data_IF_967460113470
#
_entry.id   IF_967460113470
#
_cell.length_a   1.000
_cell.length_b   1.000
_cell.length_c   1.000
_cell.angle_alpha   90.00
_cell.angle_beta   90.00
_cell.angle_gamma   90.00
#
_symmetry.space_group_name_H-M   'P 1'
#
loop_
_entity.id
_entity.type
_entity.pdbx_description
1 polymer ?
#
# COMPACT_ATOMS: atom_id res chain seq x y z
N UNK A 1 -1.18 5.74 32.90
CA UNK A 1 -0.24 6.03 31.77
C UNK A 1 -2.10 4.91 30.80
N UNK A 2 -2.61 5.48 30.10
CA UNK A 2 -3.49 4.86 29.31
C UNK A 2 -3.42 3.54 28.51
N UNK A 3 -3.00 2.04 29.01
CA UNK A 3 -3.40 0.48 28.34
C UNK A 3 -3.91 0.01 27.30
N UNK A 4 -5.17 0.86 26.90
CA UNK A 4 -6.05 0.62 26.08
C UNK A 4 -6.79 1.34 25.10
N UNK A 5 -5.77 1.02 23.80
CA UNK A 5 -6.08 1.95 22.84
C UNK A 5 -5.76 1.32 21.56
N UNK A 6 -6.41 1.59 20.36
CA UNK A 6 -6.17 1.12 19.16
C UNK A 6 -5.31 2.11 18.40
N UNK A 7 -4.49 1.63 17.15
CA UNK A 7 -4.19 2.02 15.86
C UNK A 7 -4.46 1.40 14.51
N UNK A 8 -5.19 2.18 13.78
CA UNK A 8 -5.38 1.86 12.62
C UNK A 8 -4.20 2.65 11.50
N UNK A 9 -3.39 2.21 10.53
CA UNK A 9 -2.67 2.50 9.58
C UNK A 9 -3.21 1.74 8.54
N UNK A 10 -3.51 2.91 7.34
CA UNK A 10 -3.48 2.54 5.40
C UNK A 10 -2.20 3.22 5.34
N UNK A 11 -1.42 2.32 4.24
CA UNK A 11 -0.23 2.38 3.26
C UNK A 11 -0.65 2.43 1.91
N UNK A 12 -0.52 2.91 1.28
CA UNK A 12 -0.80 2.77 -0.35
C UNK A 12 1.10 2.65 -0.96
N UNK A 13 0.88 1.49 -1.73
CA UNK A 13 2.80 1.08 -2.26
C UNK A 13 2.51 0.67 -3.04
N UNK A 14 3.33 0.81 -4.18
CA UNK A 14 3.72 -0.23 -5.48
C UNK A 14 4.61 -1.31 -5.50
N UNK A 15 4.62 -2.13 -5.82
CA UNK A 15 5.44 -3.26 -5.86
C UNK A 15 6.76 -3.09 -7.22
N UNK A 16 8.06 -2.78 -6.40
CA UNK A 16 9.30 -2.54 -7.39
C UNK A 16 9.56 -3.34 -7.95
N UNK A 17 10.10 -3.55 -9.29
CA UNK A 17 10.26 -5.22 -9.97
C UNK A 17 11.89 -5.42 -9.60
N UNK A 18 12.51 -4.78 -8.96
CA UNK A 18 13.53 -5.43 -7.97
C UNK A 18 13.01 -5.92 -6.65
N UNK A 19 12.17 -5.87 -6.42
CA UNK A 19 11.49 -5.99 -4.61
C UNK A 19 11.90 -5.32 -3.88
N UNK A 20 13.20 -4.55 -4.07
CA UNK A 20 13.78 -3.58 -3.14
C UNK A 20 13.67 -1.73 -3.67
N UNK A 21 13.55 -1.14 -2.08
CA UNK A 21 13.36 0.12 -2.09
C UNK A 21 15.08 0.92 -1.28
N UNK A 22 15.44 1.78 -2.11
CA UNK A 22 17.11 2.20 -1.48
C UNK A 22 18.08 1.25 -1.53
N UNK A 23 18.35 -0.07 -2.20
CA UNK A 23 19.19 -0.88 -1.96
C UNK A 23 18.80 -2.09 -0.93
N UNK A 24 17.94 -2.02 -0.47
CA UNK A 24 17.24 -3.24 0.71
C UNK A 24 15.74 -3.24 -0.01
N UNK A 25 15.81 -4.86 0.54
CA UNK A 25 14.53 -5.21 0.24
C UNK A 25 13.41 -4.93 1.08
N UNK A 26 12.05 -4.64 0.07
CA UNK A 26 11.01 -4.06 0.47
C UNK A 26 10.35 -5.14 1.45
N UNK A 27 9.86 -4.32 2.93
CA UNK A 27 9.68 -4.72 3.98
C UNK A 27 8.68 -4.20 4.93
N UNK A 28 7.72 -4.79 5.26
CA UNK A 28 6.53 -4.68 6.79
C UNK A 28 7.32 -5.49 7.65
N UNK A 29 7.23 -4.50 8.88
CA UNK A 29 7.99 -5.56 10.35
C UNK A 29 7.06 -4.70 11.54
N UNK A 30 6.80 -6.07 11.89
CA UNK A 30 6.00 -5.47 13.72
C UNK A 30 7.02 -6.13 14.41
N UNK A 31 6.53 -5.62 15.85
CA UNK A 31 7.29 -6.41 17.16
C UNK A 31 6.34 -5.79 18.28
N UNK A 32 5.87 -6.67 19.15
CA UNK A 32 4.92 -5.89 20.13
C UNK A 32 4.23 -6.72 21.16
N UNK A 33 3.11 -6.39 21.61
CA UNK A 33 2.30 -6.87 22.39
C UNK A 33 0.78 -6.97 22.18
N UNK A 34 0.26 -8.09 22.39
CA UNK A 34 -1.00 -7.63 22.05
C UNK A 34 -2.10 -7.52 20.45
N UNK A 35 -2.86 -7.43 20.14
CA UNK A 35 -3.71 -7.43 19.06
C UNK A 35 -3.12 -7.15 17.26
N UNK A 36 -2.96 -7.88 16.41
CA UNK A 36 -2.56 -7.33 15.05
C UNK A 36 -2.85 -7.92 14.59
N UNK A 37 -3.94 -6.95 13.44
CA UNK A 37 -3.88 -7.37 11.96
C UNK A 37 -3.47 -6.80 10.63
N UNK A 38 -2.72 -7.42 9.92
CA UNK A 38 -2.39 -7.07 8.61
C UNK A 38 -3.20 -7.40 7.57
N UNK A 39 -3.95 -6.86 6.56
CA UNK A 39 -4.61 -6.61 5.27
C UNK A 39 -3.84 -6.29 3.92
N UNK A 40 -3.51 -6.94 3.30
CA UNK A 40 -3.42 -6.00 1.73
C UNK A 40 -4.19 -6.47 1.01
N UNK A 41 -4.89 -5.62 0.14
CA UNK A 41 -5.96 -5.46 -0.47
C UNK A 41 -7.22 -6.72 -0.27
N UNK A 42 -7.86 -5.92 0.73
CA UNK A 42 -8.67 -6.50 1.71
C UNK A 42 -8.40 -8.22 2.46
N UNK A 43 -7.14 -8.60 1.63
CA UNK A 43 -6.64 -10.27 2.07
C UNK A 43 -6.14 -10.41 3.25
N UNK A 44 -6.60 -10.79 4.55
CA UNK A 44 -5.38 -10.95 5.67
C UNK A 44 -4.23 -11.53 5.52
N UNK A 45 -3.47 -11.51 5.83
CA UNK A 45 -1.69 -11.62 5.66
C UNK A 45 -0.93 -11.89 7.21
N UNK A 46 -1.40 -11.30 8.18
CA UNK A 46 -1.11 -11.27 9.19
C UNK A 46 -2.27 -11.21 9.97
N UNK A 47 -1.85 -12.18 11.23
CA UNK A 47 -3.03 -12.12 12.25
C UNK A 47 -1.86 -13.24 13.43
N UNK A 48 -1.72 -11.72 14.49
CA UNK A 48 -1.16 -11.90 16.08
C UNK A 48 -2.38 -11.45 16.56
N UNK A 49 -3.87 -11.92 16.61
CA UNK A 49 -4.72 -11.77 17.68
C UNK A 49 -4.55 -12.23 18.44
N UNK A 50 -5.36 -11.73 19.70
CA UNK A 50 -5.13 -12.72 21.38
C UNK A 50 -4.28 -11.68 21.97
N UNK A 51 -4.13 -11.79 23.54
CA UNK A 51 -3.24 -10.85 24.44
C UNK A 51 -1.93 -11.94 24.77
N UNK A 52 -1.21 -11.34 24.36
CA UNK A 52 0.51 -12.27 24.30
C UNK A 52 1.63 -11.19 24.92
N UNK A 53 2.55 -11.81 24.85
CA UNK A 53 3.95 -11.20 25.35
C UNK A 53 4.36 -11.01 23.71
N UNK A 54 5.31 -10.15 23.61
CA UNK A 54 6.08 -9.66 22.17
C UNK A 54 5.94 -11.01 21.36
N UNK A 55 5.25 -10.20 20.55
CA UNK A 55 5.66 -11.43 19.27
C UNK A 55 5.86 -10.37 18.05
N UNK A 56 5.92 -11.07 16.77
CA UNK A 56 6.94 -10.58 15.39
C UNK A 56 5.93 -10.95 14.12
N UNK A 57 6.06 -10.08 13.47
CA UNK A 57 4.87 -9.89 12.30
C UNK A 57 6.28 -9.39 10.64
N UNK A 58 6.41 -10.27 10.00
CA UNK A 58 7.42 -9.74 8.80
C UNK A 58 6.58 -10.23 7.69
N UNK A 59 6.72 -9.11 6.59
CA UNK A 59 6.27 -9.46 5.26
C UNK A 59 8.01 -8.88 4.35
N UNK A 60 7.84 -9.95 3.57
CA UNK A 60 8.85 -9.60 2.46
C UNK A 60 8.24 -9.48 1.17
N UNK A 61 7.77 -8.20 0.85
CA UNK A 61 7.31 -8.08 -0.57
C UNK A 61 8.58 -9.17 -1.90
N UNK A 62 9.59 -8.53 -1.90
CA UNK A 62 10.48 -9.77 -2.21
C UNK A 62 10.70 -10.60 -2.96
N UNK A 63 10.58 -11.61 -1.85
CA UNK A 63 10.12 -12.88 -1.76
C UNK A 63 8.93 -13.62 -1.67
N UNK A 64 7.70 -12.34 -1.11
CA UNK A 64 6.43 -13.08 -0.78
C UNK A 64 6.36 -13.68 0.55
N UNK A 65 7.64 -13.79 1.07
CA UNK A 65 7.61 -14.47 2.37
C UNK A 65 6.87 -13.97 3.78
N UNK A 66 5.52 -13.89 4.74
CA UNK A 66 5.10 -13.67 5.91
C UNK A 66 5.71 -14.58 7.08
N UNK A 67 6.48 -14.58 8.54
CA UNK A 67 6.83 -14.76 9.40
C UNK A 67 5.89 -13.97 10.04
N UNK A 68 5.12 -15.40 10.80
CA UNK A 68 4.71 -14.97 12.47
C UNK A 68 5.53 -15.59 13.41
N UNK A 69 6.63 -14.64 14.12
CA UNK A 69 7.40 -15.02 14.81
C UNK A 69 7.11 -14.89 16.44
N UNK A 70 7.73 -15.25 17.93
CA UNK A 70 7.02 -15.22 18.82
C UNK A 70 8.45 -14.94 19.40
N UNK A 71 9.20 -13.33 20.09
CA UNK A 71 10.12 -13.26 20.80
C UNK A 71 10.12 -13.94 22.21
N UNK A 72 8.79 -14.29 22.51
CA UNK A 72 8.95 -15.46 23.95
C UNK A 72 8.15 -16.24 23.76
N UNK A 73 8.93 -17.73 24.16
CA UNK A 73 7.95 -18.44 24.10
C UNK A 73 6.96 -18.68 24.88
N UNK A 74 5.39 -18.46 24.07
CA UNK A 74 4.49 -18.31 24.90
C UNK A 74 3.09 -19.91 24.65
N UNK A 75 3.21 -20.72 25.76
CA UNK A 75 2.58 -22.16 25.61
C UNK A 75 1.18 -21.99 25.18
N UNK A 76 0.45 -20.48 24.53
CA UNK A 76 -1.17 -20.63 24.23
C UNK A 76 -1.22 -20.13 22.96
N UNK A 77 -0.19 -20.18 21.93
CA UNK A 77 0.21 -20.33 20.58
C UNK A 77 -0.74 -20.85 19.59
N UNK A 78 -1.61 -20.27 18.61
CA UNK A 78 -1.76 -20.87 17.53
C UNK A 78 -1.40 -20.75 16.16
N UNK A 79 -0.37 -19.58 16.57
CA UNK A 79 0.19 -18.84 15.35
C UNK A 79 2.04 -18.82 15.25
N UNK A 80 2.74 -18.84 16.35
CA UNK A 80 3.57 -18.58 16.51
C UNK A 80 4.46 -19.94 15.73
N UNK A 81 5.33 -19.41 15.41
CA UNK A 81 6.64 -20.07 14.51
C UNK A 81 5.97 -20.02 12.72
N UNK A 82 4.51 -19.68 12.60
CA UNK A 82 4.01 -19.74 11.44
C UNK A 82 4.72 -18.98 10.42
N UNK A 83 5.00 -19.45 9.71
CA UNK A 83 5.70 -18.91 8.04
C UNK A 83 4.60 -19.46 7.23
N UNK A 84 4.45 -18.40 6.20
CA UNK A 84 3.24 -18.43 4.74
C UNK A 84 3.82 -17.93 3.67
N UNK A 85 3.35 -17.36 2.64
CA UNK A 85 3.80 -16.37 1.71
C UNK A 85 2.27 -16.09 1.39
N UNK A 86 2.58 -14.86 1.09
CA UNK A 86 1.40 -13.42 0.29
C UNK A 86 0.56 -14.31 -0.67
N UNK A 87 1.30 -15.26 -1.83
CA UNK A 87 0.46 -15.87 -2.40
C UNK A 87 -0.42 -17.17 -1.79
N UNK A 88 0.19 -17.51 -0.83
CA UNK A 88 -0.94 -18.67 0.13
C UNK A 88 -2.40 -17.62 0.62
N UNK A 89 -1.65 -16.91 1.35
CA UNK A 89 -3.38 -15.75 2.05
C UNK A 89 -4.35 -15.60 1.03
N UNK A 90 -3.34 -15.24 -0.65
CA UNK A 90 -4.57 -14.86 -1.23
C UNK A 90 -5.21 -15.75 -1.88
N UNK A 91 -4.43 -16.94 -2.09
CA UNK A 91 -5.11 -18.50 -2.84
C UNK A 91 -5.97 -18.80 -1.91
N UNK A 92 -6.01 -18.60 0.01
CA UNK A 92 -6.79 -18.87 0.44
C UNK A 92 -7.98 -18.02 0.80
N UNK A 93 -7.81 -16.97 0.75
CA UNK A 93 -8.91 -15.93 0.55
C UNK A 93 -9.86 -15.80 -0.93
N UNK A 94 -9.01 -15.80 -1.63
CA UNK A 94 -9.74 -15.92 -3.55
C UNK A 94 -9.79 -17.09 -4.14
N UNK A 95 -9.60 -17.98 -3.75
CA UNK A 95 -9.11 -18.98 -4.64
C UNK A 95 -7.88 -19.20 -5.45
N UNK A 96 -7.56 -19.86 -6.15
CA UNK A 96 -5.92 -19.97 -6.91
C UNK A 96 -6.12 -19.33 -8.10
N UNK A 97 -7.67 -19.54 -8.83
CA UNK A 97 -7.90 -18.90 -10.41
C UNK A 97 -7.69 -17.09 -10.23
N UNK A 98 -8.18 -16.44 -8.82
CA UNK A 98 -8.36 -15.12 -8.58
C UNK A 98 -6.98 -14.55 -8.32
N UNK A 99 -6.41 -15.25 -7.32
CA UNK A 99 -5.30 -15.10 -6.79
C UNK A 99 -3.78 -15.20 -7.80
N UNK A 100 -3.62 -15.73 -8.72
CA UNK A 100 -3.24 -15.44 -9.96
C UNK A 100 -3.00 -14.06 -10.43
N UNK A 101 -3.63 -13.42 -10.23
CA UNK A 101 -3.97 -12.00 -11.05
C UNK A 101 -3.01 -10.96 -10.19
N UNK A 102 -2.47 -11.43 -8.87
CA UNK A 102 -2.03 -10.46 -8.05
C UNK A 102 -0.28 -10.74 -8.31
N UNK A 103 -0.21 -12.38 -8.68
CA UNK A 103 1.51 -12.40 -8.50
C UNK A 103 2.36 -12.49 -9.83
N UNK A 104 3.33 -12.13 -9.89
CA UNK A 104 4.49 -12.49 -10.83
C UNK A 104 4.48 -14.06 -10.65
N UNK A 105 4.39 -14.95 -11.95
CA UNK A 105 4.32 -16.04 -12.25
C UNK A 105 5.56 -17.01 -11.83
N UNK A 106 5.45 -17.99 -11.16
CA UNK A 106 5.78 -18.73 -10.47
C UNK A 106 6.49 -18.23 -9.24
N UNK A 107 6.15 -17.05 -8.78
CA UNK A 107 6.78 -16.51 -7.46
C UNK A 107 5.40 -16.28 -6.41
N UNK A 108 5.91 -15.80 -4.95
CA UNK A 108 5.54 -15.07 -3.95
C UNK A 108 4.93 -13.92 -3.75
N UNK A 109 5.79 -13.14 -4.73
CA UNK A 109 6.15 -11.72 -4.63
C UNK A 109 5.18 -11.27 -5.24
N UNK A 110 4.16 -10.00 -5.36
CA UNK A 110 3.21 -8.89 -6.48
C UNK A 110 3.94 -9.07 -7.34
N UNK A 111 2.79 -8.68 -9.01
CA UNK A 111 3.13 -8.38 -9.72
C UNK A 111 4.21 -7.18 -10.03
N UNK A 112 5.60 -7.06 -10.48
CA UNK A 112 6.14 -5.81 -10.98
C UNK A 112 4.89 -4.51 -11.19
N UNK A 113 5.16 -3.52 -10.48
CA UNK A 113 4.47 -2.03 -10.56
C UNK A 113 3.16 -2.35 -10.33
N UNK A 114 2.77 -3.22 -9.59
CA UNK A 114 1.04 -3.59 -8.90
C UNK A 114 1.07 -2.48 -8.07
N UNK A 115 0.11 -2.44 -8.45
CA UNK A 115 -0.39 -1.14 -6.86
C UNK A 115 -1.20 -2.13 -5.69
N UNK A 116 -0.81 -1.35 -4.64
CA UNK A 116 -1.48 -2.41 -2.80
C UNK A 116 -1.92 -1.77 -2.03
N UNK A 117 -2.59 -1.79 -1.19
CA UNK A 117 -2.99 -1.37 -0.48
C UNK A 117 -2.72 -1.72 0.96
N UNK A 118 -1.65 -1.32 1.83
CA UNK A 118 -1.61 -1.99 3.22
C UNK A 118 -2.47 -1.64 4.35
N UNK A 119 -3.29 -2.41 5.37
CA UNK A 119 -4.01 -1.71 6.44
C UNK A 119 -3.89 -2.23 7.58
N UNK A 120 -2.85 -1.93 8.55
CA UNK A 120 -2.70 -2.52 9.41
C UNK A 120 -3.53 -1.89 10.63
N UNK A 121 -3.75 -2.67 11.66
CA UNK A 121 -4.81 -2.39 12.60
C UNK A 121 -4.08 -3.26 14.52
N UNK A 122 -4.02 -2.52 15.23
CA UNK A 122 -3.08 -2.72 16.31
C UNK A 122 -4.24 -2.27 17.83
N UNK A 123 -4.64 -3.18 18.08
CA UNK A 123 -5.09 -2.99 19.69
C UNK A 123 -4.55 -3.24 20.72
N UNK A 124 -4.05 -2.34 21.73
CA UNK A 124 -3.35 -2.88 23.09
C UNK A 124 -4.67 -2.64 23.89
N UNK A 125 -4.35 -4.04 25.14
CA UNK A 125 -5.05 -4.79 25.93
C UNK A 125 -5.02 -4.63 27.38
N UNK A 126 -3.62 -4.90 27.42
CA UNK A 126 -2.77 -4.99 28.31
C UNK A 126 -2.94 -4.13 29.51
N UNK A 127 -2.54 -4.32 31.00
CA UNK A 127 -2.58 -2.85 31.90
C UNK A 127 -1.16 -2.77 32.09
N UNK A 128 -0.17 -3.54 31.91
CA UNK A 128 1.02 -3.64 32.84
C UNK A 128 2.21 -3.03 31.74
N UNK A 129 2.40 -3.36 30.79
CA UNK A 129 3.13 -3.56 29.89
C UNK A 129 2.80 -3.37 28.08
N UNK A 130 3.27 -2.54 27.40
CA UNK A 130 2.76 -2.00 26.09
C UNK A 130 4.16 -1.42 25.25
N UNK A 131 4.02 -2.42 24.43
CA UNK A 131 5.34 -2.26 23.32
C UNK A 131 5.14 -2.44 22.17
N UNK A 132 5.66 -1.70 21.38
CA UNK A 132 4.99 -1.99 20.30
C UNK A 132 6.59 -0.35 19.20
N UNK A 133 6.72 -1.97 18.06
CA UNK A 133 7.69 -1.36 17.09
C UNK A 133 7.32 -1.67 15.74
N UNK A 134 6.91 -0.65 15.05
CA UNK A 134 6.83 -0.89 13.81
C UNK A 134 8.00 0.04 12.78
N UNK A 135 8.29 -1.28 11.81
CA UNK A 135 8.67 -0.40 10.68
C UNK A 135 8.61 -0.86 9.58
N UNK A 136 8.79 0.12 7.92
CA UNK A 136 8.40 -0.73 6.94
C UNK A 136 9.43 0.73 5.75
N UNK A 137 9.81 0.04 4.76
CA UNK A 137 10.22 1.02 3.62
C UNK A 137 9.71 0.64 2.25
N UNK A 138 8.11 0.93 2.42
CA UNK A 138 7.45 0.11 1.25
C UNK A 138 7.69 1.80 0.38
N UNK A 139 7.61 1.01 -0.77
CA UNK A 139 7.32 2.12 -1.94
C UNK A 139 5.90 2.95 -2.47
N UNK A 140 6.30 4.36 -1.52
CA UNK A 140 5.54 4.81 -2.34
C UNK A 140 4.76 5.46 -3.89
N UNK A 141 3.39 5.07 -3.79
CA UNK A 141 2.53 5.89 -4.72
C UNK A 141 3.03 6.99 -4.69
N UNK A 142 3.55 8.08 -5.43
CA UNK A 142 2.88 9.00 -5.85
C UNK A 142 1.37 9.00 -5.95
N UNK A 143 1.10 10.34 -4.92
CA UNK A 143 -0.35 10.48 -5.01
C UNK A 143 -0.90 11.22 -6.26
N UNK A 144 -1.57 10.51 -7.15
CA UNK A 144 -1.98 11.17 -8.29
C UNK A 144 -3.47 11.88 -8.64
N UNK A 145 -4.11 11.80 -7.39
CA UNK A 145 -5.24 11.56 -6.99
C UNK A 145 -5.82 13.48 -7.11
N UNK A 146 -6.47 13.13 -7.76
CA UNK A 146 -7.14 14.59 -7.94
C UNK A 146 -8.18 14.54 -7.54
N UNK A 147 -9.04 15.19 -6.56
CA UNK A 147 -10.75 15.37 -6.11
C UNK A 147 -11.27 16.52 -6.77
N UNK A 148 -12.71 16.25 -7.31
CA UNK A 148 -13.42 17.41 -7.77
C UNK A 148 -14.84 17.34 -6.73
N UNK A 149 -14.90 18.23 -6.14
CA UNK A 149 -16.26 18.63 -5.29
C UNK A 149 -16.55 19.91 -5.93
N UNK A 150 -18.10 20.19 -6.05
CA UNK A 150 -18.93 21.35 -6.33
C UNK A 150 -18.44 22.34 -4.78
N UNK A 151 -19.10 23.35 -5.33
CA UNK A 151 -19.01 24.64 -4.49
C UNK A 151 -19.19 24.60 -3.08
N UNK A 152 -19.67 23.10 -2.50
CA UNK A 152 -20.75 22.93 -1.23
C UNK A 152 -19.41 21.86 -0.61
N UNK A 153 -18.35 21.63 -1.26
CA UNK A 153 -17.94 20.39 -0.78
C UNK A 153 -18.38 18.71 -0.90
N UNK A 154 -19.35 18.80 -1.67
CA UNK A 154 -19.58 17.20 -2.33
C UNK A 154 -19.22 17.05 -3.49
N UNK A 155 -19.09 15.75 -3.53
CA UNK A 155 -18.11 15.32 -4.28
C UNK A 155 -18.87 15.32 -5.74
N UNK A 156 -18.07 15.59 -7.03
CA UNK A 156 -18.91 15.48 -8.40
C UNK A 156 -18.50 14.44 -9.16
N UNK A 157 -19.09 13.55 -8.95
CA UNK A 157 -19.15 12.05 -10.05
C UNK A 157 -19.63 12.03 -11.73
N UNK A 158 -18.13 11.33 -12.25
CA UNK A 158 -18.46 11.84 -13.69
C UNK A 158 -18.09 12.77 -14.41
N UNK A 159 -17.67 13.34 -13.72
CA UNK A 159 -16.56 15.21 -14.14
C UNK A 159 -15.40 14.30 -14.81
N UNK A 160 -15.40 15.25 -16.31
CA UNK A 160 -14.16 14.26 -17.51
C UNK A 160 -13.08 14.96 -17.24
N UNK A 161 -12.02 14.96 -17.22
CA UNK A 161 -10.50 15.26 -17.09
C UNK A 161 -9.72 14.78 -18.23
N UNK A 162 -8.75 15.43 -18.82
CA UNK A 162 -7.64 15.09 -19.66
C UNK A 162 -6.44 15.66 -19.15
N UNK A 163 -5.51 15.18 -18.78
CA UNK A 163 -4.25 15.07 -19.18
C UNK A 163 -3.31 15.40 -20.14
N UNK A 164 -2.59 16.59 -20.08
CA UNK A 164 -1.71 16.62 -21.29
C UNK A 164 -0.27 17.18 -21.18
N UNK A 165 0.32 16.95 -22.09
CA UNK A 165 1.91 17.54 -21.63
C UNK A 165 1.59 19.21 -21.90
N UNK A 166 2.69 19.86 -20.45
CA UNK A 166 2.53 21.79 -20.78
C UNK A 166 4.34 21.97 -21.17
N UNK A 167 4.30 22.99 -21.75
CA UNK A 167 5.68 23.63 -21.85
C UNK A 167 5.54 24.49 -20.97
N UNK A 168 6.69 25.18 -19.98
CA UNK A 168 6.64 25.64 -18.88
C UNK A 168 7.50 26.77 -19.48
N UNK A 169 7.22 28.18 -19.39
CA UNK A 169 7.84 29.38 -19.86
C UNK A 169 7.75 30.10 -18.57
N UNK A 170 9.00 31.18 -18.61
CA UNK A 170 8.67 32.33 -17.57
C UNK A 170 9.47 31.76 -16.11
N UNK A 171 9.99 32.58 -15.29
CA UNK A 171 10.61 32.41 -14.47
C UNK A 171 9.20 33.41 -12.59
N UNK A 172 9.71 32.35 -11.50
CA UNK A 172 9.19 32.92 -10.74
C UNK A 172 7.48 33.50 -10.67
N UNK A 173 6.84 33.94 -10.08
CA UNK A 173 5.35 34.61 -10.73
C UNK A 173 5.01 34.61 -12.03
N UNK A 174 5.77 34.96 -13.37
CA UNK A 174 5.63 35.37 -14.56
C UNK A 174 5.75 33.70 -15.22
N UNK A 175 6.08 32.52 -14.30
CA UNK A 175 5.40 31.07 -14.62
C UNK A 175 4.36 30.91 -16.02
N UNK A 176 4.10 30.33 -16.82
CA UNK A 176 3.42 30.14 -17.66
C UNK A 176 3.28 28.62 -18.18
N UNK A 177 2.05 28.39 -18.62
CA UNK A 177 2.29 26.62 -18.81
C UNK A 177 1.13 27.02 -20.27
N UNK A 178 2.02 26.08 -21.38
CA UNK A 178 0.76 26.10 -22.81
C UNK A 178 1.08 24.60 -23.14
N UNK A 179 -0.51 24.19 -23.36
CA UNK A 179 -0.46 22.86 -23.96
C UNK A 179 0.70 22.40 -25.11
N UNK A 180 1.49 21.59 -24.94
CA UNK A 180 1.96 20.52 -25.76
C UNK A 180 1.93 19.29 -26.26
N UNK A 181 1.19 19.56 -27.93
CA UNK A 181 0.22 18.58 -28.63
C UNK A 181 -1.35 18.65 -28.28
N UNK A 182 -2.12 18.64 -29.50
CA UNK A 182 -3.09 17.60 -28.88
C UNK A 182 -3.95 16.75 -28.47
N UNK A 183 -3.29 15.73 -27.88
CA UNK A 183 -3.75 14.32 -27.70
C UNK A 183 -3.61 14.46 -26.11
N UNK A 184 -4.28 14.00 -24.88
CA UNK A 184 -3.68 13.86 -23.96
C UNK A 184 -3.34 12.48 -23.61
N UNK A 185 -2.64 12.80 -22.09
CA UNK A 185 -1.75 11.63 -21.70
C UNK A 185 -2.02 10.51 -21.60
N UNK A 186 -3.41 11.36 -20.58
CA UNK A 186 -4.78 10.68 -20.15
C UNK A 186 -5.47 11.23 -19.66
N UNK A 187 -6.20 10.33 -20.02
CA UNK A 187 -8.61 11.22 -19.66
C UNK A 187 -9.00 10.09 -19.45
N UNK A 188 -9.94 10.39 -18.78
CA UNK A 188 -11.11 9.89 -17.36
C UNK A 188 -11.95 10.69 -16.50
N UNK A 189 -12.97 9.75 -15.93
CA UNK A 189 -13.97 10.49 -15.29
C UNK A 189 -13.77 10.03 -13.98
N UNK A 190 -14.33 11.14 -12.64
CA UNK A 190 -14.38 10.92 -11.39
C UNK A 190 -15.13 9.69 -11.28
N UNK A 191 -14.82 9.25 -10.08
CA UNK A 191 -15.79 8.40 -9.45
C UNK A 191 -16.93 8.42 -8.62
N UNK A 192 -17.60 7.55 -7.92
CA UNK A 192 -18.32 8.02 -6.92
C UNK A 192 -18.16 9.49 -5.39
N UNK A 193 -16.77 9.02 -5.27
CA UNK A 193 -16.24 9.51 -4.50
C UNK A 193 -15.56 11.02 -5.42
N UNK A 194 -15.77 11.77 -6.46
CA UNK A 194 -14.57 12.59 -6.69
C UNK A 194 -13.53 12.79 -7.12
N UNK A 195 -13.15 11.38 -6.63
CA UNK A 195 -11.78 11.00 -6.94
C UNK A 195 -11.02 10.54 -8.38
N UNK A 196 -10.27 11.18 -8.74
CA UNK A 196 -9.49 10.39 -10.24
C UNK A 196 -8.41 9.92 -10.07
N UNK A 197 -8.11 9.00 -10.56
CA UNK A 197 -6.75 8.17 -10.36
C UNK A 197 -6.39 8.53 -11.52
N UNK A 198 -5.61 9.25 -12.05
CA UNK A 198 -4.45 9.18 -12.83
C UNK A 198 -3.79 7.79 -13.41
N UNK A 199 -3.51 6.77 -14.39
CA UNK A 199 -2.64 6.12 -14.41
C UNK A 199 -2.05 6.41 -15.52
N UNK A 200 -0.88 5.20 -15.79
CA UNK A 200 0.16 5.47 -16.87
C UNK A 200 -0.99 4.57 -18.32
N UNK A 201 -0.33 5.20 -19.81
CA UNK A 201 -1.33 4.81 -20.88
C UNK A 201 -1.28 3.85 -21.05
N UNK A 202 -0.66 2.70 -20.59
CA UNK A 202 -1.21 1.08 -20.25
C UNK A 202 -2.20 0.54 -19.47
N UNK A 203 -2.38 1.80 -18.50
CA UNK A 203 -3.47 1.71 -17.36
C UNK A 203 -2.94 0.76 -16.46
N UNK A 204 -1.69 0.47 -16.42
CA UNK A 204 -1.36 -0.73 -15.32
C UNK A 204 -0.91 0.08 -14.06
N UNK A 205 -0.18 1.01 -13.98
CA UNK A 205 0.15 1.81 -12.77
C UNK A 205 -0.25 3.61 -12.78
N UNK A 206 -0.67 4.03 -10.83
CA UNK A 206 -0.64 5.42 -11.07
C UNK A 206 0.19 6.17 -12.11
N UNK A 207 0.16 7.30 -12.59
CA UNK A 207 0.85 7.95 -13.53
C UNK A 207 1.72 9.19 -11.98
N UNK A 208 3.46 8.85 -12.54
CA UNK A 208 4.41 9.40 -11.06
C UNK A 208 4.23 10.51 -11.97
N UNK A 209 4.02 12.01 -11.52
CA UNK A 209 4.39 13.20 -11.90
C UNK A 209 5.78 13.67 -11.64
N UNK A 210 6.23 13.10 -10.55
CA UNK A 210 7.69 12.86 -10.03
C UNK A 210 8.72 12.32 -11.07
N UNK A 211 8.33 11.29 -11.35
CA UNK A 211 9.41 10.76 -12.40
C UNK A 211 8.94 10.97 -13.82
N UNK A 212 7.91 11.51 -14.27
CA UNK A 212 7.95 12.39 -15.69
C UNK A 212 8.42 13.70 -15.76
N UNK A 213 8.66 14.24 -14.47
CA UNK A 213 9.18 15.94 -14.50
C UNK A 213 10.71 15.40 -15.08
N UNK A 214 11.49 14.20 -14.25
CA UNK A 214 13.11 13.94 -14.08
C UNK A 214 13.35 13.27 -15.28
N UNK A 215 12.32 13.18 -16.48
CA UNK A 215 12.67 12.59 -17.70
C UNK A 215 12.47 13.20 -18.92
N UNK A 216 12.08 15.10 -18.36
CA UNK A 216 12.17 15.69 -19.42
C UNK A 216 13.20 16.84 -19.11
#
# INVERSE_FOLDING_TARGET
MNHYFGLDLTADFTQPASGMVAGKDMKFEFSGDDDVWVFIDGVLVGDLGGVHGAASLSINFKTGEVKLGDARKNPHKTWGGKETTLRACFEEALGKEKAAAYFKEDTNAFLPGSYHTLKFFYLERGNTDSNMKLMFNLQRVAQSTIRKDDQYGAPVPGAQFALYAAERTGEGESVQYTQKGDRPIWQGATNAAGNINIMTPDGKRPYDFAEAHNNN
#
